data_IF_507123910055
#
_entry.id   IF_507123910055
#
_cell.length_a   1.000
_cell.length_b   1.000
_cell.length_c   1.000
_cell.angle_alpha   90.00
_cell.angle_beta   90.00
_cell.angle_gamma   90.00
#
_symmetry.space_group_name_H-M   'P 1'
#
loop_
_entity.id
_entity.type
_entity.pdbx_description
1 polymer ?
#
# COMPACT_ATOMS: atom_id res chain seq x y z
N UNK A 1 16.25 -7.53 10.16
CA UNK A 1 15.34 -7.51 8.78
C UNK A 1 14.16 -6.63 9.00
N UNK A 2 13.43 -6.04 10.41
CA UNK A 2 12.90 -5.03 10.09
C UNK A 2 13.79 -3.88 9.82
N UNK A 3 14.58 -3.07 10.30
CA UNK A 3 15.14 -1.92 10.17
C UNK A 3 15.63 -1.36 9.12
N UNK A 4 14.85 -2.08 7.86
CA UNK A 4 15.32 -1.58 6.45
C UNK A 4 13.86 -1.28 5.68
N UNK A 5 13.25 -1.44 6.30
CA UNK A 5 11.86 -1.12 5.88
C UNK A 5 11.12 -0.13 6.74
N UNK A 6 11.11 1.14 5.84
CA UNK A 6 11.01 2.41 5.82
C UNK A 6 9.74 2.91 5.99
N UNK A 7 8.62 1.84 5.08
CA UNK A 7 6.94 1.98 5.29
C UNK A 7 6.92 0.30 5.41
N UNK A 8 5.67 -0.11 6.17
CA UNK A 8 4.87 -1.07 6.12
C UNK A 8 3.53 -0.64 5.78
N UNK A 9 3.04 -1.88 5.27
CA UNK A 9 1.57 -2.03 5.03
C UNK A 9 1.37 -3.09 5.35
N UNK A 10 0.59 -3.63 6.30
CA UNK A 10 -0.42 -5.29 6.24
C UNK A 10 -1.88 -4.96 6.24
N UNK A 11 -2.05 -6.09 5.52
CA UNK A 11 -3.60 -6.43 4.96
C UNK A 11 -4.47 -4.43 5.11
N UNK A 12 -4.22 -3.71 4.31
CA UNK A 12 -4.70 -2.02 4.16
C UNK A 12 -5.96 -2.44 3.65
N UNK A 13 -6.79 -2.12 4.43
CA UNK A 13 -8.35 -2.30 3.93
C UNK A 13 -8.95 -0.68 3.95
N UNK A 14 -9.94 -0.94 2.32
CA UNK A 14 -10.06 0.50 3.13
C UNK A 14 -12.07 0.59 1.90
N UNK A 15 -12.68 1.09 2.22
CA UNK A 15 -14.62 1.01 1.98
C UNK A 15 -14.59 2.87 2.14
N UNK A 16 -15.13 3.05 1.05
CA UNK A 16 -16.10 4.36 0.76
C UNK A 16 -17.55 4.26 0.82
N UNK A 17 -18.61 4.05 2.15
CA UNK A 17 -19.63 3.04 1.91
C UNK A 17 -19.61 1.80 1.23
N UNK A 18 -20.56 1.62 0.55
CA UNK A 18 -20.75 0.21 0.42
C UNK A 18 -19.10 -0.23 -0.89
N UNK A 19 -18.18 0.73 -1.42
CA UNK A 19 -17.41 0.50 -2.38
C UNK A 19 -16.27 -0.18 -1.39
N UNK A 20 -15.56 -0.72 -1.69
CA UNK A 20 -13.80 -1.52 -1.57
C UNK A 20 -13.12 -0.90 -2.28
N UNK A 21 -12.53 0.05 -1.59
CA UNK A 21 -10.90 0.69 -2.69
C UNK A 21 -9.91 -0.03 -2.33
N UNK A 22 -9.57 -0.76 -1.45
CA UNK A 22 -8.61 -1.14 -1.16
C UNK A 22 -9.10 -2.34 -0.22
N UNK A 23 -8.66 -3.54 -1.17
CA UNK A 23 -8.96 -5.28 -0.31
C UNK A 23 -7.41 -5.95 0.16
N UNK A 24 -7.05 -5.77 1.27
CA UNK A 24 -5.70 -6.30 1.99
C UNK A 24 -4.32 -6.23 1.47
N UNK A 25 -4.27 -4.84 1.02
CA UNK A 25 -2.44 -4.17 0.68
C UNK A 25 -1.72 -4.37 1.49
N UNK A 26 -0.86 -5.52 1.16
CA UNK A 26 0.60 -5.49 1.63
C UNK A 26 1.33 -5.14 0.93
N UNK A 27 2.20 -3.98 1.76
CA UNK A 27 3.22 -3.56 0.68
C UNK A 27 4.32 -3.30 1.92
N UNK A 28 5.81 -3.39 1.57
CA UNK A 28 6.68 -3.18 2.04
C UNK A 28 7.62 -2.25 0.86
N UNK A 29 8.64 -0.68 1.82
CA UNK A 29 9.13 -0.10 0.83
C UNK A 29 10.09 0.36 1.76
N UNK A 30 11.54 -0.16 1.49
CA UNK A 30 12.86 0.07 2.33
C UNK A 30 13.19 1.50 2.23
N UNK A 31 14.35 2.20 3.54
CA UNK A 31 14.69 3.37 2.93
C UNK A 31 15.67 3.58 1.77
N UNK A 32 15.34 5.04 1.12
CA UNK A 32 15.56 5.09 0.15
C UNK A 32 15.52 4.91 -1.35
N UNK A 33 14.58 4.44 -1.19
CA UNK A 33 14.06 3.99 -2.00
C UNK A 33 12.78 5.11 -2.80
N UNK A 34 12.69 5.31 -4.17
CA UNK A 34 11.98 6.00 -4.87
C UNK A 34 10.95 5.11 -5.65
N UNK A 35 9.63 5.16 -5.43
CA UNK A 35 8.77 4.25 -6.12
C UNK A 35 7.47 5.13 -6.29
N UNK A 36 6.93 4.63 -7.50
CA UNK A 36 5.67 4.91 -8.22
C UNK A 36 4.54 4.13 -8.39
N UNK A 37 3.15 4.36 -7.85
CA UNK A 37 2.70 3.82 -7.70
C UNK A 37 1.64 4.04 -8.86
N UNK A 38 0.83 3.06 -9.55
CA UNK A 38 0.33 3.22 -11.09
C UNK A 38 -0.72 2.48 -10.98
N UNK A 39 -2.12 2.87 -11.89
CA UNK A 39 -3.25 2.30 -12.09
C UNK A 39 -3.84 3.04 -12.82
N UNK A 40 -4.69 1.96 -13.21
CA UNK A 40 -6.53 2.76 -14.07
C UNK A 40 -6.73 3.87 -13.17
N UNK A 41 -7.76 4.74 -14.11
CA UNK A 41 -8.22 5.42 -13.35
C UNK A 41 -9.20 4.76 -12.22
N UNK A 42 -8.95 4.71 -10.49
CA UNK A 42 -9.92 3.81 -9.72
C UNK A 42 -9.66 2.80 -9.11
N UNK A 43 -8.31 2.26 -8.96
CA UNK A 43 -7.35 1.36 -9.00
C UNK A 43 -6.77 2.37 -7.26
#
# INVERSE_FOLDING_TARGET
MKDLNLIELTDLEKRYGKKEALTGINLTIGRGKIIGLLGPNGA
#
